data_IF_786576834399
#
_entry.id   IF_786576834399
#
_cell.length_a   1.000
_cell.length_b   1.000
_cell.length_c   1.000
_cell.angle_alpha   90.00
_cell.angle_beta   90.00
_cell.angle_gamma   90.00
#
_symmetry.space_group_name_H-M   'P 1'
#
loop_
_entity.id
_entity.type
_entity.pdbx_description
1 polymer ?
#
# COMPACT_ATOMS: atom_id res chain seq x y z
N UNK A 1 7.67 0.11 -16.02
CA UNK A 1 7.96 -1.38 -14.91
C UNK A 1 8.93 -0.13 -13.78
N UNK A 2 8.03 -1.02 -12.33
CA UNK A 2 9.35 -0.11 -11.35
C UNK A 2 10.52 -1.10 -11.17
N UNK A 3 11.47 -0.22 -10.86
CA UNK A 3 12.74 -0.89 -10.38
C UNK A 3 12.88 -0.97 -8.92
N UNK A 4 13.52 -2.41 -8.61
CA UNK A 4 13.38 -2.47 -7.13
C UNK A 4 13.72 -1.76 -5.99
N UNK A 5 14.98 -0.44 -6.34
CA UNK A 5 15.44 0.58 -5.82
C UNK A 5 14.11 1.24 -5.08
N UNK A 6 13.55 1.63 -6.28
CA UNK A 6 12.54 2.48 -6.28
C UNK A 6 11.18 2.52 -5.23
N UNK A 7 10.69 1.07 -5.61
CA UNK A 7 10.09 0.15 -5.01
C UNK A 7 10.43 -0.09 -3.59
N UNK A 8 11.73 -0.62 -3.20
CA UNK A 8 11.99 -0.69 -2.00
C UNK A 8 11.91 0.79 -0.99
N UNK A 9 12.16 2.12 -1.87
CA UNK A 9 11.77 3.65 -1.13
C UNK A 9 10.31 3.61 -1.10
N UNK A 10 9.74 3.18 -1.73
CA UNK A 10 8.63 4.12 -2.03
C UNK A 10 7.51 3.33 -0.67
N UNK A 11 7.84 1.94 -0.44
CA UNK A 11 7.40 1.10 0.44
C UNK A 11 8.24 1.30 1.52
N UNK A 12 9.39 1.73 1.60
CA UNK A 12 9.78 2.48 3.33
C UNK A 12 9.01 3.29 3.35
N UNK A 13 8.51 4.51 2.60
CA UNK A 13 8.03 5.61 3.00
C UNK A 13 6.32 5.54 3.40
N UNK A 14 5.84 4.64 2.79
CA UNK A 14 4.26 3.91 3.07
C UNK A 14 4.21 3.40 4.47
N UNK A 15 5.28 3.02 4.48
CA UNK A 15 5.68 1.92 5.60
C UNK A 15 5.55 2.48 7.07
N UNK A 16 6.53 3.94 6.89
CA UNK A 16 6.79 5.27 7.63
C UNK A 16 5.43 5.77 7.85
N UNK A 17 4.86 6.36 7.19
CA UNK A 17 3.77 6.98 7.15
C UNK A 17 2.20 6.19 7.79
N UNK A 18 2.41 4.45 7.54
CA UNK A 18 1.52 3.84 8.44
C UNK A 18 1.84 3.46 9.87
N UNK A 19 3.26 4.06 10.16
CA UNK A 19 3.59 4.05 11.68
C UNK A 19 3.15 5.33 12.41
N UNK A 20 3.32 6.49 11.63
CA UNK A 20 3.11 7.77 11.91
C UNK A 20 1.84 7.73 11.93
N UNK A 21 1.02 7.19 11.13
CA UNK A 21 -0.32 7.31 11.48
C UNK A 21 -1.11 6.66 12.91
N UNK A 22 -1.08 5.71 12.60
CA UNK A 22 -1.26 3.95 13.68
C UNK A 22 -0.97 5.41 15.38
N UNK A 23 0.09 5.64 15.41
CA UNK A 23 0.70 6.40 16.65
C UNK A 23 0.05 7.42 17.03
N UNK A 24 -0.13 8.35 15.65
CA UNK A 24 -1.33 9.62 16.02
C UNK A 24 -2.49 9.04 16.73
N UNK A 25 -3.12 8.03 16.17
CA UNK A 25 -4.85 6.88 17.03
C UNK A 25 -4.46 6.77 18.18
N UNK A 26 -3.28 5.89 18.50
CA UNK A 26 -3.12 5.44 19.74
C UNK A 26 -2.95 6.45 20.23
N UNK A 27 -2.33 7.78 20.28
CA UNK A 27 -1.87 8.95 21.18
C UNK A 27 -2.03 10.14 21.37
N UNK A 28 -2.97 10.58 20.01
CA UNK A 28 -3.15 11.96 20.04
C UNK A 28 -4.52 12.25 19.50
N UNK A 29 -5.48 11.38 19.03
CA UNK A 29 -7.05 11.46 18.50
C UNK A 29 -7.65 11.19 20.08
N UNK A 30 -8.28 12.42 20.14
CA UNK A 30 -9.06 13.12 21.18
C UNK A 30 -10.71 13.15 20.51
N UNK A 31 -11.04 12.91 19.04
CA UNK A 31 -12.65 13.02 18.44
C UNK A 31 -12.94 11.74 17.82
N UNK A 32 -14.14 11.86 18.01
CA UNK A 32 -14.60 10.35 16.79
C UNK A 32 -14.31 10.73 15.63
N UNK A 33 -14.50 12.04 15.05
CA UNK A 33 -13.85 12.30 13.59
C UNK A 33 -12.47 12.59 13.29
N UNK A 34 -11.78 12.89 14.51
CA UNK A 34 -10.28 12.60 13.82
C UNK A 34 -10.22 10.75 13.80
N UNK A 35 -10.40 10.51 14.75
CA UNK A 35 -10.22 8.81 14.55
C UNK A 35 -10.61 8.54 12.95
N UNK A 36 -11.62 8.78 12.59
CA UNK A 36 -12.30 8.12 11.59
C UNK A 36 -11.81 8.64 10.14
N UNK A 37 -10.73 9.74 10.32
CA UNK A 37 -10.11 10.53 9.52
C UNK A 37 -8.78 9.66 9.15
N UNK A 38 -8.37 9.91 10.21
CA UNK A 38 -6.77 8.85 10.70
C UNK A 38 -7.13 7.40 9.91
N UNK A 39 -8.20 6.68 10.56
CA UNK A 39 -8.58 5.61 10.02
C UNK A 39 -8.29 5.57 8.60
N UNK A 40 -8.95 6.42 7.89
CA UNK A 40 -9.10 6.33 6.42
C UNK A 40 -8.19 6.42 5.43
N UNK A 41 -6.94 7.22 6.19
CA UNK A 41 -5.87 7.31 5.80
C UNK A 41 -5.30 6.24 5.98
N UNK A 42 -4.76 5.73 7.08
CA UNK A 42 -4.48 4.17 7.43
C UNK A 42 -4.75 2.91 6.52
N UNK A 43 -5.94 3.07 6.29
CA UNK A 43 -6.60 2.30 5.10
C UNK A 43 -6.31 2.70 4.04
N UNK A 44 -6.22 3.43 3.69
CA UNK A 44 -5.42 4.20 2.04
C UNK A 44 -4.49 3.99 2.00
N UNK A 45 -3.27 3.94 2.71
CA UNK A 45 -2.02 3.52 2.78
C UNK A 45 -1.94 2.25 2.46
N UNK A 46 -2.61 1.19 3.15
CA UNK A 46 -2.31 -0.15 3.30
C UNK A 46 -2.88 -0.66 1.87
N UNK A 47 -3.74 -0.16 0.87
CA UNK A 47 -4.29 -0.37 0.09
C UNK A 47 -3.31 0.02 -0.75
N UNK A 48 -2.83 1.00 -0.86
CA UNK A 48 -1.85 1.67 -1.59
C UNK A 48 -0.42 0.94 -1.22
N UNK A 49 -0.25 0.21 -0.30
CA UNK A 49 0.97 -0.57 -0.21
C UNK A 49 0.74 -1.95 -0.96
N UNK A 50 -0.69 -2.71 -0.47
CA UNK A 50 -0.59 -3.83 -1.43
C UNK A 50 -0.96 -3.79 -3.13
N UNK A 51 -2.13 -2.53 -3.53
CA UNK A 51 -1.20 -2.05 -4.93
C UNK A 51 0.29 -2.04 -5.40
N UNK A 52 1.17 -2.10 -4.78
CA UNK A 52 2.49 -1.57 -5.12
C UNK A 52 2.82 -2.75 -4.82
N UNK A 53 2.47 -3.98 -4.02
CA UNK A 53 2.93 -5.58 -4.02
C UNK A 53 2.54 -6.04 -5.33
N UNK A 54 1.05 -5.77 -5.67
CA UNK A 54 0.45 -6.74 -7.20
C UNK A 54 1.28 -6.24 -8.50
N UNK A 55 1.81 -4.74 -8.57
CA UNK A 55 2.01 -4.37 -9.59
C UNK A 55 3.59 -5.02 -9.81
N UNK A 56 4.30 -5.35 -8.18
CA UNK A 56 5.55 -5.92 -8.44
C UNK A 56 5.23 -7.41 -8.79
N UNK A 57 4.20 -7.69 -8.50
CA UNK A 57 4.60 -9.54 -8.57
C UNK A 57 3.88 -9.46 -10.29
N UNK A 58 2.68 -8.38 -10.45
CA UNK A 58 2.76 -8.26 -11.97
C UNK A 58 3.77 -8.81 -12.83
N UNK A 59 5.51 -7.83 -12.68
CA UNK A 59 6.24 -7.36 -13.17
C UNK A 59 6.98 -9.01 -12.98
N UNK A 60 6.65 -9.62 -12.37
CA UNK A 60 7.24 -10.88 -11.76
C UNK A 60 6.89 -11.54 -12.72
N UNK A 61 5.73 -12.13 -13.00
CA UNK A 61 5.36 -13.23 -12.98
C UNK A 61 4.65 -12.75 -14.35
N UNK A 62 4.28 -11.95 -14.77
CA UNK A 62 3.88 -11.31 -16.43
C UNK A 62 4.46 -11.58 -17.35
N UNK A 63 5.94 -11.74 -17.27
CA UNK A 63 6.86 -12.25 -17.80
C UNK A 63 6.12 -13.94 -18.67
N UNK A 64 5.48 -14.88 -17.88
CA UNK A 64 5.43 -15.82 -17.95
C UNK A 64 3.91 -15.78 -19.17
N UNK A 65 3.29 -14.86 -18.85
CA UNK A 65 2.21 -15.23 -19.74
C UNK A 65 1.22 -13.90 -19.78
N UNK A 66 0.98 -14.07 -19.68
CA UNK A 66 0.55 -13.85 -19.74
C UNK A 66 -0.26 -14.10 -19.44
N UNK A 67 -0.38 -13.93 -19.33
CA UNK A 67 -1.03 -14.24 -19.31
C UNK A 67 -2.09 -13.70 -18.32
N UNK A 68 -1.64 -13.87 -18.54
CA UNK A 68 -3.19 -14.46 -17.96
C UNK A 68 -3.39 -14.22 -17.76
N UNK A 69 -3.47 -14.08 -17.83
CA UNK A 69 -4.36 -14.30 -16.97
C UNK A 69 -5.06 -13.20 -16.51
N UNK A 70 -4.93 -13.32 -16.67
CA UNK A 70 -5.69 -13.48 -16.06
C UNK A 70 -6.73 -12.53 -15.79
N UNK A 71 -6.57 -12.90 -15.94
CA UNK A 71 -6.44 -12.64 -15.74
C UNK A 71 -7.99 -12.53 -15.59
N UNK A 72 -8.21 -12.38 -15.55
CA UNK A 72 -8.70 -12.25 -15.54
C UNK A 72 -9.47 -12.60 -14.79
N UNK A 73 -9.29 -12.42 -15.02
CA UNK A 73 -9.95 -12.18 -14.07
C UNK A 73 -10.74 -11.72 -13.84
N UNK A 74 -10.43 -11.29 -13.27
CA UNK A 74 -11.35 -11.10 -13.23
C UNK A 74 -11.28 -11.27 -13.02
#
# INVERSE_FOLDING_TARGET
MLDPYTVARITKYINEQIKLITDHICHGVDTIEKLQYSKGRLNALEALLQDLKDLQKENIDGDDDNQTQRIRNP
#
